data_IF_913775759987
#
_entry.id   IF_913775759987
#
_cell.length_a   1.000
_cell.length_b   1.000
_cell.length_c   1.000
_cell.angle_alpha   90.00
_cell.angle_beta   90.00
_cell.angle_gamma   90.00
#
_symmetry.space_group_name_H-M   'P 1'
#
loop_
_entity.id
_entity.type
_entity.pdbx_description
1 polymer ?
#
# COMPACT_ATOMS: atom_id res chain seq x y z
N UNK A 1 -19.28 3.52 0.86
CA UNK A 1 -18.37 2.58 0.67
C UNK A 1 -18.53 1.27 1.41
N UNK A 2 -18.06 -0.42 0.50
CA UNK A 2 -18.16 -1.86 1.07
C UNK A 2 -17.38 -2.39 0.87
N UNK A 3 -15.88 -2.93 1.34
CA UNK A 3 -15.11 -3.93 0.52
C UNK A 3 -15.76 -4.94 0.29
N UNK A 4 -15.63 -5.56 -0.98
CA UNK A 4 -16.16 -7.19 -1.11
C UNK A 4 -15.08 -8.09 -1.67
N UNK A 5 -14.90 -9.28 -1.96
CA UNK A 5 -14.07 -10.10 -2.52
C UNK A 5 -12.72 -10.43 -1.61
N UNK A 6 -13.37 -11.06 -0.26
CA UNK A 6 -12.28 -11.95 1.03
C UNK A 6 -11.62 -12.65 0.51
N UNK A 7 -11.70 -13.74 -0.69
CA UNK A 7 -11.13 -14.60 -1.23
C UNK A 7 -9.96 -14.49 -1.03
N UNK A 8 -8.48 -13.66 -0.82
CA UNK A 8 -7.52 -13.50 -0.31
C UNK A 8 -7.13 -13.45 0.92
N UNK A 9 -8.09 -12.90 1.96
CA UNK A 9 -8.05 -12.35 3.23
C UNK A 9 -7.54 -13.96 4.11
N UNK A 10 -6.77 -13.16 5.38
CA UNK A 10 -6.18 -14.12 6.04
C UNK A 10 -5.75 -13.57 7.57
N UNK A 11 -6.64 -14.36 8.87
CA UNK A 11 -6.65 -14.01 9.83
C UNK A 11 -5.06 -13.91 10.25
N UNK A 12 -4.44 -12.66 10.95
CA UNK A 12 -3.34 -12.70 12.23
C UNK A 12 -3.48 -13.03 13.42
N UNK A 13 -2.37 -13.08 13.94
CA UNK A 13 -1.79 -13.97 15.50
C UNK A 13 -1.75 -11.89 15.62
N UNK A 14 -2.44 -11.72 17.36
CA UNK A 14 -1.27 -10.53 17.64
C UNK A 14 -1.44 -11.19 18.73
N UNK A 15 0.59 -10.79 18.87
CA UNK A 15 0.84 -11.24 19.70
C UNK A 15 2.15 -9.96 20.41
N UNK A 16 1.90 -9.25 21.90
CA UNK A 16 2.22 -8.57 22.04
C UNK A 16 2.14 -6.78 21.30
N UNK A 17 0.63 -6.39 21.09
CA UNK A 17 0.46 -5.25 20.32
C UNK A 17 1.37 -5.32 18.85
N UNK A 18 1.71 -6.47 18.69
CA UNK A 18 2.46 -6.44 17.26
C UNK A 18 1.58 -8.00 16.14
N UNK A 19 1.00 -7.11 14.82
CA UNK A 19 0.52 -7.96 14.15
C UNK A 19 1.64 -9.24 13.69
N UNK A 20 1.43 -10.56 13.92
CA UNK A 20 2.53 -11.57 13.48
C UNK A 20 2.48 -11.86 11.99
N UNK A 21 3.65 -11.46 11.23
CA UNK A 21 3.63 -11.77 9.73
C UNK A 21 3.39 -12.93 9.21
N UNK A 22 2.51 -13.38 8.22
CA UNK A 22 2.02 -14.37 7.78
C UNK A 22 2.64 -14.56 6.21
N UNK A 23 3.05 -15.92 6.35
CA UNK A 23 3.56 -16.31 4.79
C UNK A 23 2.41 -16.23 4.08
N UNK A 24 2.09 -15.88 2.83
CA UNK A 24 0.92 -16.47 1.77
C UNK A 24 1.71 -16.50 0.37
N UNK A 25 0.84 -17.11 -0.03
CA UNK A 25 1.42 -17.12 -1.73
C UNK A 25 1.01 -16.06 -3.01
N UNK A 26 1.84 -15.65 -3.64
CA UNK A 26 1.42 -13.82 -4.38
C UNK A 26 0.55 -14.23 -5.33
N UNK A 27 -0.68 -14.21 -4.71
CA UNK A 27 -2.15 -13.81 -5.43
C UNK A 27 -2.53 -12.93 -5.19
N UNK A 28 -3.08 -12.27 -6.56
CA UNK A 28 -3.74 -10.96 -6.25
C UNK A 28 -3.72 -10.14 -7.44
N UNK A 29 -4.49 -9.17 -7.72
CA UNK A 29 -4.00 -8.01 -8.70
C UNK A 29 -2.67 -7.31 -8.72
N UNK A 30 -1.99 -8.56 -9.10
CA UNK A 30 -0.42 -8.00 -9.43
C UNK A 30 0.00 -6.46 -9.50
N UNK A 31 -0.54 -5.58 -9.98
CA UNK A 31 -0.53 -3.80 -10.22
C UNK A 31 -0.17 -3.37 -9.11
N UNK A 32 -1.44 -3.95 -7.59
CA UNK A 32 -1.37 -3.00 -6.34
C UNK A 32 -0.78 -3.14 -5.48
N UNK A 33 0.34 -5.21 -5.78
CA UNK A 33 1.20 -5.37 -4.94
C UNK A 33 2.48 -4.91 -4.24
N UNK A 34 2.53 -4.25 -2.81
CA UNK A 34 3.63 -4.01 -2.22
C UNK A 34 4.90 -4.77 -3.00
N UNK A 35 6.04 -3.39 -2.63
CA UNK A 35 7.17 -3.89 -2.67
C UNK A 35 7.77 -5.45 -2.01
N UNK A 36 7.26 -5.17 -0.87
CA UNK A 36 7.32 -6.74 0.20
C UNK A 36 6.20 -7.89 -0.44
N UNK A 37 5.49 -7.91 -1.19
CA UNK A 37 4.97 -9.02 -1.72
C UNK A 37 5.19 -9.39 -3.45
N UNK A 38 6.57 -8.63 -3.89
CA UNK A 38 6.50 -9.01 -5.38
C UNK A 38 8.00 -9.35 -5.29
N UNK A 39 8.70 -9.33 -4.27
CA UNK A 39 9.75 -10.23 -3.61
C UNK A 39 9.30 -12.25 -3.98
N UNK A 40 9.75 -12.48 -4.97
CA UNK A 40 9.15 -14.04 -5.14
C UNK A 40 9.68 -15.29 -3.83
N UNK A 41 10.61 -14.75 -2.91
CA UNK A 41 10.18 -15.26 -1.19
C UNK A 41 8.95 -15.52 -1.26
N UNK A 42 8.83 -16.96 -0.85
CA UNK A 42 7.81 -17.48 -0.85
C UNK A 42 6.92 -17.41 0.76
N UNK A 43 8.42 -16.75 1.41
CA UNK A 43 8.60 -16.61 2.75
C UNK A 43 8.65 -15.04 3.05
N UNK A 44 8.69 -14.00 2.54
CA UNK A 44 8.24 -12.74 3.24
C UNK A 44 7.62 -12.51 3.84
N UNK A 45 7.78 -12.18 4.90
CA UNK A 45 6.69 -11.75 5.88
C UNK A 45 5.93 -10.46 6.08
N UNK A 46 4.40 -10.29 6.00
CA UNK A 46 4.08 -9.23 5.36
C UNK A 46 3.14 -8.96 6.73
N UNK A 47 2.74 -7.45 7.12
CA UNK A 47 1.80 -7.21 7.79
C UNK A 47 0.49 -6.85 7.21
N UNK A 48 -0.28 -5.96 8.26
CA UNK A 48 -0.99 -5.24 7.76
C UNK A 48 -1.13 -3.52 6.70
N UNK A 49 0.55 -3.68 6.65
CA UNK A 49 1.47 -2.92 6.10
C UNK A 49 1.23 -2.53 4.95
N UNK A 50 1.13 -4.01 4.36
CA UNK A 50 0.86 -4.69 2.67
C UNK A 50 -0.10 -3.89 2.44
N UNK A 51 -1.39 -3.67 2.81
CA UNK A 51 -3.07 -3.00 2.50
C UNK A 51 -2.68 -1.41 2.23
N UNK A 52 -1.73 -0.93 3.47
CA UNK A 52 -1.51 0.58 3.28
C UNK A 52 -0.50 1.14 1.99
N UNK A 53 0.11 0.30 1.37
CA UNK A 53 0.51 0.60 0.10
C UNK A 53 0.02 0.55 -0.88
N UNK A 54 -1.28 -0.31 -1.24
CA UNK A 54 -2.39 -0.84 -2.36
C UNK A 54 -3.58 0.73 -2.07
N UNK A 55 -3.93 1.19 -0.57
CA UNK A 55 -4.28 2.03 -0.54
C UNK A 55 -3.50 3.30 -1.16
N UNK A 56 -2.04 3.86 -1.01
CA UNK A 56 -1.75 4.64 -1.56
C UNK A 56 -1.44 4.75 -3.10
N UNK A 57 -1.03 3.02 -3.55
CA UNK A 57 -1.40 3.13 -5.09
C UNK A 57 -3.47 3.52 -5.88
N UNK A 58 -4.30 3.02 -5.03
CA UNK A 58 -5.09 3.25 -5.48
C UNK A 58 -6.06 4.90 -5.38
N UNK A 59 -5.27 5.61 -4.41
CA UNK A 59 -5.27 6.96 -4.15
C UNK A 59 -4.91 7.76 -5.14
N UNK A 60 -3.39 7.95 -5.55
CA UNK A 60 -2.70 8.24 -6.46
C UNK A 60 -3.45 7.44 -8.12
N UNK A 61 -4.04 7.14 -8.18
CA UNK A 61 -4.96 6.56 -9.11
C UNK A 61 -6.58 7.37 -8.98
N UNK A 62 -6.54 7.28 -7.74
CA UNK A 62 -7.78 8.46 -7.91
C UNK A 62 -7.48 9.80 -8.45
N UNK A 63 -6.56 10.33 -7.95
CA UNK A 63 -5.80 11.91 -8.09
C UNK A 63 -5.28 11.81 -9.55
N UNK A 64 -5.10 11.03 -9.93
CA UNK A 64 -3.98 11.42 -11.65
C UNK A 64 -5.13 10.23 -12.16
N UNK A 65 -5.38 11.03 -13.82
CA UNK A 65 -5.68 9.95 -14.53
C UNK A 65 -4.53 9.60 -15.43
N UNK A 66 -4.81 8.05 -15.47
CA UNK A 66 -3.66 7.36 -16.07
C UNK A 66 -4.14 6.50 -17.75
N UNK A 67 -3.34 6.06 -18.14
CA UNK A 67 -3.27 5.43 -19.15
C UNK A 67 -2.81 4.08 -18.56
N UNK A 68 -3.07 3.04 -19.08
CA UNK A 68 -2.82 1.69 -18.55
C UNK A 68 -1.13 1.44 -18.80
N UNK A 69 -0.41 2.00 -19.75
CA UNK A 69 1.17 1.89 -19.25
C UNK A 69 1.56 2.59 -18.10
N UNK A 70 0.84 3.67 -18.66
CA UNK A 70 1.73 4.91 -17.13
C UNK A 70 1.07 4.48 -16.01
N UNK A 71 -0.05 3.71 -15.65
CA UNK A 71 0.15 3.27 -14.61
C UNK A 71 0.77 2.02 -13.85
N UNK A 72 1.56 1.45 -14.97
CA UNK A 72 1.98 0.51 -14.74
C UNK A 72 3.27 1.12 -14.14
N UNK A 73 3.94 2.15 -15.11
CA UNK A 73 5.38 2.70 -14.97
C UNK A 73 5.04 3.30 -13.11
N UNK A 74 3.99 4.35 -13.45
CA UNK A 74 4.27 4.85 -12.16
C UNK A 74 3.91 4.36 -10.85
N UNK A 75 3.37 2.92 -10.83
CA UNK A 75 3.20 2.09 -10.01
C UNK A 75 4.43 1.26 -9.15
N UNK A 76 5.39 0.95 -10.76
CA UNK A 76 6.43 0.52 -10.41
C UNK A 76 7.68 1.71 -9.91
N UNK A 77 7.52 2.60 -9.98
CA UNK A 77 8.09 4.14 -9.70
C UNK A 77 8.27 3.85 -7.79
N UNK A 78 6.67 3.92 -7.45
CA UNK A 78 6.01 4.00 -6.32
C UNK A 78 6.87 2.77 -5.57
N UNK A 79 6.92 1.54 -6.29
CA UNK A 79 7.38 0.69 -5.39
C UNK A 79 9.44 0.68 -5.19
N UNK A 80 9.71 1.58 -6.22
CA UNK A 80 11.45 1.74 -5.99
C UNK A 80 11.77 3.38 -5.32
N UNK A 81 10.46 3.54 -4.37
CA UNK A 81 10.21 4.91 -3.66
C UNK A 81 10.41 6.70 -4.49
N UNK A 82 9.97 6.22 -6.10
CA UNK A 82 10.09 7.19 -6.89
C UNK A 82 9.02 7.78 -6.78
N UNK A 83 8.09 8.86 -6.08
CA UNK A 83 7.21 9.63 -6.00
C UNK A 83 6.43 10.29 -7.86
N UNK A 84 4.88 10.11 -7.59
CA UNK A 84 5.01 11.27 -8.76
C UNK A 84 4.36 12.59 -8.77
N UNK A 85 4.88 13.40 -9.40
CA UNK A 85 5.17 14.73 -9.39
C UNK A 85 3.75 15.60 -9.95
N UNK A 86 2.50 14.41 -10.77
CA UNK A 86 1.27 14.75 -11.02
C UNK A 86 0.63 15.70 -9.92
N UNK A 87 0.13 15.15 -8.96
CA UNK A 87 -0.30 15.53 -7.93
C UNK A 87 -0.20 17.08 -7.03
N UNK A 88 -1.02 17.61 -7.57
CA UNK A 88 -0.78 18.87 -7.80
C UNK A 88 -1.37 19.55 -6.11
N UNK A 89 -1.38 18.99 -5.03
CA UNK A 89 -1.86 19.25 -3.92
C UNK A 89 -1.07 18.64 -3.36
N UNK A 90 -0.32 19.93 -2.73
CA UNK A 90 1.14 19.22 -1.76
C UNK A 90 0.60 17.94 -0.64
N UNK A 91 -0.63 18.51 0.21
CA UNK A 91 -0.99 17.31 1.05
C UNK A 91 -1.31 16.08 0.54
N UNK A 92 -1.98 16.04 -0.70
CA UNK A 92 -2.60 15.29 -1.10
C UNK A 92 -0.86 14.55 -1.44
N UNK A 93 -0.10 14.61 -2.09
CA UNK A 93 1.12 13.90 -2.10
C UNK A 93 1.45 13.63 -1.40
N UNK A 94 1.71 14.52 -0.05
CA UNK A 94 2.95 13.90 1.19
C UNK A 94 2.13 12.88 1.47
N UNK A 95 0.55 12.65 1.61
CA UNK A 95 -0.53 11.61 2.06
C UNK A 95 -0.24 10.05 1.99
N UNK A 96 -0.12 10.39 -0.44
CA UNK A 96 0.22 8.99 -0.98
C UNK A 96 1.65 8.47 -0.99
N UNK A 97 2.61 9.56 -0.74
CA UNK A 97 3.91 9.48 -0.12
C UNK A 97 4.05 8.71 0.94
N UNK A 98 3.46 8.77 2.45
CA UNK A 98 3.15 8.29 3.40
C UNK A 98 2.26 6.69 3.58
N UNK A 99 2.01 6.84 2.16
CA UNK A 99 1.37 5.18 2.30
C UNK A 99 1.92 4.31 1.40
N UNK A 100 2.47 4.89 0.67
CA UNK A 100 3.71 4.54 -0.58
C UNK A 100 5.05 4.37 -0.24
N UNK A 101 5.59 4.40 1.26
CA UNK A 101 6.83 4.22 1.76
C UNK A 101 7.40 2.66 1.33
N UNK A 102 8.74 2.72 0.76
CA UNK A 102 9.12 1.06 0.37
C UNK A 102 8.92 0.47 1.59
N UNK A 103 9.77 0.99 2.69
CA UNK A 103 10.12 -0.09 3.65
C UNK A 103 8.45 0.45 4.90
N UNK A 104 7.90 -1.26 4.81
CA UNK A 104 6.71 -1.07 5.95
C UNK A 104 6.41 -0.79 6.64
N UNK A 105 7.94 -0.63 7.75
CA UNK A 105 7.41 0.04 8.92
C UNK A 105 7.63 2.03 9.21
N UNK A 106 7.98 2.10 7.86
CA UNK A 106 7.54 3.58 7.77
C UNK A 106 6.25 4.14 7.17
N UNK A 107 5.21 3.28 6.73
CA UNK A 107 3.94 3.21 6.57
C UNK A 107 3.03 3.68 8.09
N UNK A 108 1.90 4.47 8.04
CA UNK A 108 1.34 4.68 9.16
C UNK A 108 0.67 3.51 9.47
N UNK A 109 0.41 3.15 11.10
CA UNK A 109 -0.49 2.20 11.48
C UNK A 109 -2.07 2.40 11.45
N UNK A 110 -3.01 2.01 11.59
CA UNK A 110 -4.63 1.99 11.31
C UNK A 110 -5.04 3.04 12.22
N UNK A 111 -4.25 2.79 13.51
CA UNK A 111 -4.77 4.22 14.60
C UNK A 111 -4.33 5.22 14.27
N UNK A 112 -2.62 5.54 13.78
CA UNK A 112 -1.97 6.94 13.16
C UNK A 112 -2.95 7.41 11.91
N UNK A 113 -3.65 6.41 11.28
CA UNK A 113 -4.12 6.80 10.27
C UNK A 113 -5.29 7.69 9.99
N UNK A 114 -6.34 7.21 11.37
CA UNK A 114 -7.46 8.21 12.06
C UNK A 114 -7.44 9.14 12.45
N UNK A 115 -6.10 9.59 13.48
CA UNK A 115 -5.91 10.78 13.62
C UNK A 115 -5.09 11.92 12.87
N UNK A 116 -5.10 11.28 11.48
CA UNK A 116 -4.53 11.65 10.67
C UNK A 116 -5.04 13.38 10.13
N UNK A 117 -4.02 14.44 9.85
CA UNK A 117 -4.91 15.12 9.80
C UNK A 117 -4.88 16.01 8.17
N UNK A 118 -4.73 14.92 7.08
CA UNK A 118 -5.03 14.64 5.97
C UNK A 118 -6.67 14.28 6.08
N UNK A 119 -7.30 13.42 6.70
CA UNK A 119 -8.32 13.20 6.90
C UNK A 119 -9.58 13.59 7.76
N UNK A 120 -9.01 14.74 8.39
CA UNK A 120 -10.10 15.76 9.52
C UNK A 120 -10.40 17.16 8.38
#
# INVERSE_FOLDING_TARGET
>A
LKLCDLGISTQRSVEDSTETAITRTSIGTLIYMSPEQNTLAARSKYSSQTDFFALGLIFAELCIAMTVPERTKIFNDYRQGIQCDRIANAKTADFVRKLTQVDPRNRPACREMLDNLYLA
#
